data_IF_060655493487
#
_entry.id   IF_060655493487
#
_cell.length_a   1.000
_cell.length_b   1.000
_cell.length_c   1.000
_cell.angle_alpha   90.00
_cell.angle_beta   90.00
_cell.angle_gamma   90.00
#
_symmetry.space_group_name_H-M   'P 1'
#
loop_
_entity.id
_entity.type
_entity.pdbx_description
1 polymer ?
#
# COMPACT_ATOMS: atom_id res chain seq x y z
N UNK A 1 7.02 -3.05 10.83
CA UNK A 1 7.50 -2.55 9.62
C UNK A 1 6.71 -1.09 9.71
N UNK A 2 5.79 -0.86 9.85
CA UNK A 2 4.99 0.81 9.93
C UNK A 2 5.40 1.62 11.04
N UNK A 3 5.48 0.48 12.03
CA UNK A 3 6.29 1.43 13.40
C UNK A 3 7.35 2.12 12.97
N UNK A 4 8.29 1.41 12.64
CA UNK A 4 9.72 1.94 11.73
C UNK A 4 9.70 3.26 11.72
N UNK A 5 8.94 3.19 10.12
CA UNK A 5 8.60 4.41 9.75
C UNK A 5 8.14 5.73 10.51
N UNK A 6 7.41 5.22 11.16
CA UNK A 6 6.64 6.14 12.10
C UNK A 6 7.67 6.96 13.20
N UNK A 7 8.14 6.20 13.78
CA UNK A 7 9.38 6.16 14.93
C UNK A 7 10.43 6.81 14.09
N UNK A 8 11.14 6.61 13.05
CA UNK A 8 12.19 7.32 12.28
C UNK A 8 11.34 8.87 11.63
N UNK A 9 10.22 8.70 11.27
CA UNK A 9 9.46 9.95 11.47
C UNK A 9 9.70 10.97 12.33
N UNK A 10 9.26 10.51 13.65
CA UNK A 10 8.77 11.17 15.04
C UNK A 10 10.82 11.59 15.48
N UNK A 11 11.44 10.76 15.26
CA UNK A 11 12.88 10.47 15.83
C UNK A 11 13.95 11.91 14.90
N UNK A 12 13.18 12.26 13.60
CA UNK A 12 13.47 12.98 12.78
C UNK A 12 12.63 13.94 12.82
N UNK A 13 12.01 14.55 13.26
CA UNK A 13 10.81 15.39 13.65
C UNK A 13 10.25 15.94 12.62
N UNK A 14 10.13 14.69 11.95
CA UNK A 14 9.19 14.92 10.26
C UNK A 14 10.02 15.61 9.20
N UNK A 15 11.31 15.55 9.14
CA UNK A 15 12.51 15.88 8.15
C UNK A 15 12.79 14.81 7.60
N UNK A 16 12.82 13.64 7.87
CA UNK A 16 13.94 12.98 6.96
C UNK A 16 12.71 11.78 6.69
N UNK A 17 12.84 11.29 5.37
CA UNK A 17 11.90 10.20 4.86
C UNK A 17 13.14 8.95 5.39
N UNK A 18 12.18 7.26 5.02
CA UNK A 18 12.61 6.45 5.71
C UNK A 18 12.91 5.46 4.31
N UNK A 19 14.11 4.89 4.51
CA UNK A 19 13.97 4.10 3.46
C UNK A 19 14.59 2.36 4.29
N UNK A 20 13.97 1.50 3.95
CA UNK A 20 13.95 -0.08 4.67
C UNK A 20 14.54 -0.94 3.77
N UNK A 21 15.61 -1.63 4.32
CA UNK A 21 16.67 -2.89 3.41
C UNK A 21 15.33 -4.23 3.84
N UNK A 22 14.79 -4.45 3.60
CA UNK A 22 13.45 -5.35 3.64
C UNK A 22 13.35 -7.01 3.17
N UNK A 23 14.38 -7.23 2.90
CA UNK A 23 14.83 -8.81 2.51
C UNK A 23 13.78 -9.75 2.48
N UNK A 24 12.86 -10.01 1.47
CA UNK A 24 11.49 -10.67 0.85
C UNK A 24 12.66 -11.90 0.55
N UNK A 25 11.43 -13.22 1.48
CA UNK A 25 11.61 -14.87 0.75
C UNK A 25 13.30 -15.15 1.59
N UNK A 26 13.73 -14.52 2.69
CA UNK A 26 14.79 -14.80 2.92
C UNK A 26 15.49 -16.47 3.78
N UNK A 27 14.64 -17.12 3.62
CA UNK A 27 15.22 -18.88 3.85
C UNK A 27 15.39 -19.48 2.82
N UNK A 28 14.37 -18.89 1.31
CA UNK A 28 14.95 -19.50 0.22
C UNK A 28 16.22 -18.76 -0.24
N UNK A 29 16.84 -17.62 -0.17
CA UNK A 29 17.63 -16.73 -0.46
C UNK A 29 19.53 -17.71 -1.11
N UNK A 30 19.03 -18.69 -0.36
CA UNK A 30 20.40 -19.39 -0.44
C UNK A 30 19.85 -20.76 -1.71
N UNK A 31 18.81 -20.84 -2.20
CA UNK A 31 18.24 -21.82 -3.76
C UNK A 31 18.12 -20.89 -4.68
N UNK A 32 18.26 -21.57 -6.17
CA UNK A 32 17.44 -21.09 -7.26
C UNK A 32 16.35 -21.04 -7.16
N UNK A 33 15.40 -19.85 -7.45
CA UNK A 33 14.26 -19.88 -7.79
C UNK A 33 13.49 -18.88 -8.24
N UNK A 34 12.72 -18.13 -7.64
CA UNK A 34 12.00 -16.59 -8.17
C UNK A 34 11.04 -16.13 -6.57
N UNK A 35 11.20 -14.76 -6.38
CA UNK A 35 10.59 -14.73 -5.26
C UNK A 35 8.93 -14.69 -5.57
N UNK A 36 8.38 -14.32 -4.10
CA UNK A 36 6.60 -14.65 -4.41
C UNK A 36 6.43 -13.15 -4.33
N UNK A 37 5.66 -13.11 -5.82
CA UNK A 37 5.15 -11.90 -5.88
C UNK A 37 4.16 -10.93 -5.49
N UNK A 38 2.89 -11.85 -4.42
CA UNK A 38 1.91 -11.55 -3.68
C UNK A 38 2.78 -10.69 -2.51
N UNK A 39 3.92 -11.62 -1.63
CA UNK A 39 4.50 -10.96 -0.59
C UNK A 39 5.47 -9.61 -0.94
N UNK A 40 6.22 -9.50 -2.16
CA UNK A 40 6.74 -8.48 -2.17
C UNK A 40 5.53 -7.24 -2.36
N UNK A 41 4.86 -7.56 -3.29
CA UNK A 41 3.77 -6.67 -3.88
C UNK A 41 2.97 -5.94 -2.53
N UNK A 42 2.58 -6.84 -1.57
CA UNK A 42 1.87 -6.59 -0.57
C UNK A 42 2.61 -5.65 0.68
N UNK A 43 3.83 -6.14 0.41
CA UNK A 43 5.37 -5.17 1.16
C UNK A 43 5.59 -4.14 0.98
N UNK A 44 5.59 -4.01 -0.44
CA UNK A 44 5.74 -2.60 -1.10
C UNK A 44 4.23 -1.21 -0.95
N UNK A 45 3.17 -2.37 -0.95
CA UNK A 45 1.99 -1.65 -0.87
C UNK A 45 2.43 -0.73 0.92
N UNK A 46 2.30 -1.57 1.88
CA UNK A 46 2.48 -1.24 3.13
C UNK A 46 3.83 -0.51 3.46
N UNK A 47 4.86 -0.49 2.98
CA UNK A 47 5.84 0.93 2.48
C UNK A 47 5.52 1.99 2.26
N UNK A 48 5.14 2.17 1.02
CA UNK A 48 4.51 3.19 0.22
C UNK A 48 3.36 3.94 1.06
N UNK A 49 2.39 3.41 1.10
CA UNK A 49 1.16 3.83 1.47
C UNK A 49 1.50 4.10 3.00
N UNK A 50 2.86 4.23 3.99
CA UNK A 50 3.31 4.38 4.73
C UNK A 50 4.28 5.77 4.40
N UNK A 51 4.45 6.12 3.42
CA UNK A 51 5.41 7.19 2.80
C UNK A 51 6.79 6.48 2.67
N UNK A 52 7.21 5.13 3.49
CA UNK A 52 8.52 4.38 3.15
C UNK A 52 9.36 4.75 1.83
N UNK A 53 10.31 4.31 1.71
CA UNK A 53 11.08 3.49 0.58
C UNK A 53 11.46 1.68 0.61
N UNK A 54 11.44 1.38 -0.61
CA UNK A 54 12.18 -0.06 -0.13
C UNK A 54 13.75 -0.13 -0.96
N UNK A 55 14.29 -0.27 -0.45
CA UNK A 55 15.58 -0.86 -1.08
C UNK A 55 16.11 -2.00 -1.16
N UNK A 56 15.21 -2.74 -2.77
CA UNK A 56 15.12 -4.20 -3.08
C UNK A 56 15.37 -4.48 -4.32
N UNK A 57 15.50 -3.01 -5.27
CA UNK A 57 15.95 -3.64 -6.22
C UNK A 57 18.05 -2.81 -6.81
N UNK A 58 18.64 -3.55 -7.80
CA UNK A 58 19.80 -3.23 -7.98
C UNK A 58 20.01 -3.85 -9.20
N UNK A 59 21.35 -4.35 -10.02
CA UNK A 59 21.51 -4.91 -10.67
C UNK A 59 20.50 -6.49 -10.70
N UNK A 60 19.83 -6.74 -9.81
CA UNK A 60 19.23 -7.57 -9.49
C UNK A 60 18.23 -7.56 -8.50
N UNK A 61 17.23 -7.94 -8.08
CA UNK A 61 16.67 -8.23 -7.01
C UNK A 61 17.11 -8.59 -5.30
N UNK A 62 17.18 -7.70 -4.84
CA UNK A 62 18.05 -8.24 -3.36
C UNK A 62 16.71 -9.42 -1.96
N UNK A 63 17.52 -9.99 -1.85
CA UNK A 63 16.91 -11.25 -0.95
C UNK A 63 17.29 -11.41 0.15
N UNK A 64 18.96 -11.27 0.39
CA UNK A 64 19.29 -11.26 1.90
C UNK A 64 20.81 -10.01 1.74
N UNK A 65 21.02 -10.29 2.79
CA UNK A 65 22.09 -8.69 3.35
C UNK A 65 23.70 -8.56 2.19
N UNK A 66 23.92 -10.15 1.87
CA UNK A 66 24.88 -10.13 0.86
C UNK A 66 24.08 -10.07 -0.45
N UNK A 67 24.52 -8.63 -0.85
CA UNK A 67 23.64 -8.02 -2.19
C UNK A 67 23.89 -8.11 -3.62
N UNK A 68 25.59 -9.53 -3.70
CA UNK A 68 25.62 -10.41 -4.67
C UNK A 68 24.47 -11.58 -5.04
N UNK A 69 24.19 -12.18 -3.68
CA UNK A 69 23.52 -12.97 -4.14
C UNK A 69 21.92 -12.68 -4.63
N UNK A 70 22.39 -13.41 -5.88
CA UNK A 70 21.39 -13.54 -7.04
C UNK A 70 20.44 -14.74 -7.56
N UNK A 71 20.30 -16.01 -6.17
CA UNK A 71 19.55 -16.74 -6.83
C UNK A 71 18.26 -16.76 -6.40
N UNK A 72 17.80 -15.56 -5.92
CA UNK A 72 16.01 -15.52 -6.44
C UNK A 72 16.11 -14.33 -7.22
N UNK A 73 15.28 -14.92 -8.77
CA UNK A 73 15.18 -13.63 -9.78
C UNK A 73 13.60 -13.35 -9.79
N UNK A 74 13.54 -12.52 -10.36
CA UNK A 74 11.74 -12.04 -10.57
C UNK A 74 11.74 -12.84 -11.56
N UNK A 75 10.09 -13.10 -11.98
CA UNK A 75 9.57 -13.47 -12.84
C UNK A 75 9.01 -12.59 -13.90
N UNK A 76 8.65 -12.20 -14.95
CA UNK A 76 8.55 -11.28 -16.15
C UNK A 76 7.36 -10.08 -15.64
N UNK A 77 6.28 -11.14 -15.24
CA UNK A 77 5.19 -10.57 -14.78
C UNK A 77 5.82 -9.54 -13.33
N UNK A 78 6.37 -10.50 -12.46
CA UNK A 78 6.56 -9.65 -11.27
C UNK A 78 7.54 -8.17 -11.55
N UNK A 79 8.33 -8.22 -12.63
CA UNK A 79 9.08 -7.23 -12.99
C UNK A 79 8.33 -5.93 -13.48
N UNK A 80 7.44 -6.17 -14.00
CA UNK A 80 6.63 -5.36 -14.91
C UNK A 80 5.21 -4.34 -14.00
N UNK A 81 4.86 -5.16 -12.63
CA UNK A 81 4.25 -4.58 -11.64
C UNK A 81 5.15 -4.29 -10.68
N UNK A 82 6.21 -4.42 -10.65
CA UNK A 82 7.24 -3.48 -9.48
C UNK A 82 7.75 -2.23 -10.60
N UNK A 83 7.83 -2.39 -12.18
CA UNK A 83 7.76 -1.06 -12.45
C UNK A 83 6.91 -0.22 -11.94
N UNK A 84 4.97 -0.60 -12.06
CA UNK A 84 3.96 0.22 -12.21
C UNK A 84 4.13 0.51 -10.87
N UNK A 85 4.73 -0.42 -9.80
CA UNK A 85 5.05 0.22 -8.14
C UNK A 85 5.56 1.42 -8.20
N UNK A 86 7.01 1.40 -8.64
CA UNK A 86 7.84 2.34 -8.81
C UNK A 86 7.70 3.67 -9.05
N UNK A 87 6.66 3.67 -10.65
CA UNK A 87 6.45 4.83 -11.59
C UNK A 87 5.02 5.34 -10.28
N UNK A 88 4.77 4.41 -9.73
CA UNK A 88 3.76 4.79 -8.70
C UNK A 88 3.85 5.74 -7.41
N UNK A 89 5.22 4.95 -7.15
CA UNK A 89 5.87 5.74 -5.78
C UNK A 89 6.20 6.92 -6.64
N UNK A 90 7.24 6.90 -7.13
CA UNK A 90 7.18 8.58 -7.67
C UNK A 90 6.15 9.49 -8.55
N UNK A 91 5.31 9.36 -9.17
CA UNK A 91 4.39 9.75 -9.54
C UNK A 91 3.51 10.60 -8.56
N UNK A 92 2.92 10.11 -7.36
CA UNK A 92 2.24 10.14 -5.79
C UNK A 92 3.02 10.66 -4.97
N UNK A 93 4.71 10.95 -5.24
CA UNK A 93 5.21 11.45 -3.90
C UNK A 93 4.56 12.71 -3.09
N UNK A 94 4.18 13.49 -3.94
CA UNK A 94 3.70 14.69 -3.00
C UNK A 94 2.32 14.37 -1.96
N UNK A 95 2.12 12.80 -1.82
CA UNK A 95 0.81 12.86 -1.43
C UNK A 95 0.93 11.39 -0.48
N UNK A 96 2.24 10.64 -0.73
CA UNK A 96 2.67 9.52 -0.20
C UNK A 96 3.42 10.40 1.02
N UNK A 97 4.48 11.02 0.98
CA UNK A 97 5.30 11.30 1.89
C UNK A 97 5.97 12.99 1.55
N UNK A 98 5.21 13.66 1.25
CA UNK A 98 6.05 14.93 1.27
C UNK A 98 4.58 15.83 2.41
N UNK A 99 5.19 15.58 3.66
CA UNK A 99 4.47 15.88 5.19
C UNK A 99 3.49 14.73 4.93
N UNK A 100 2.23 15.95 6.06
CA UNK A 100 0.87 15.43 6.24
C UNK A 100 0.98 14.60 7.36
N UNK A 101 -0.18 14.65 8.20
CA UNK A 101 0.16 14.17 9.52
C UNK A 101 -0.75 12.58 9.41
N UNK A 102 -0.02 11.92 9.96
CA UNK A 102 -0.89 9.90 10.01
C UNK A 102 -2.29 9.95 10.66
N UNK A 103 -3.15 9.66 10.37
CA UNK A 103 -4.08 9.52 10.71
C UNK A 103 -5.03 7.81 10.62
N UNK A 104 -5.88 8.11 11.75
CA UNK A 104 -6.75 6.58 11.76
C UNK A 104 -8.22 6.79 11.68
N UNK A 105 -8.47 6.71 9.98
CA UNK A 105 -9.89 7.03 9.33
C UNK A 105 -10.86 5.84 9.74
N UNK A 106 -11.91 6.22 10.51
CA UNK A 106 -12.93 4.85 10.40
C UNK A 106 -13.58 4.92 8.81
N UNK A 107 -13.16 4.30 8.59
CA UNK A 107 -13.52 3.38 7.16
C UNK A 107 -14.20 2.26 7.21
N UNK A 108 -15.23 2.35 6.65
CA UNK A 108 -15.85 1.03 6.63
C UNK A 108 -16.65 0.39 5.38
N UNK A 109 -17.04 -0.61 4.95
CA UNK A 109 -17.24 -0.74 4.01
C UNK A 109 -18.76 -1.37 3.31
N UNK A 110 -18.68 -2.15 2.18
CA UNK A 110 -20.29 -2.46 1.91
C UNK A 110 -20.15 -4.12 2.53
N UNK A 111 -21.22 -4.84 3.12
CA UNK A 111 -21.75 -5.79 3.90
C UNK A 111 -20.97 -6.99 3.00
N UNK A 112 -20.09 -7.46 4.27
CA UNK A 112 -19.12 -8.65 3.95
C UNK A 112 -17.45 -8.61 4.00
N UNK A 113 -17.51 -7.57 3.83
CA UNK A 113 -15.92 -6.98 3.73
C UNK A 113 -15.42 -6.19 5.11
N UNK A 114 -14.56 -7.01 6.06
CA UNK A 114 -13.80 -6.48 7.08
C UNK A 114 -13.16 -5.21 6.62
N UNK A 115 -12.95 -4.51 7.08
CA UNK A 115 -11.83 -2.86 7.51
C UNK A 115 -11.01 -2.99 8.24
N UNK A 116 -9.53 -3.46 8.57
CA UNK A 116 -9.47 -2.93 10.01
C UNK A 116 -8.12 -1.48 9.54
N UNK A 117 -8.80 -0.55 10.13
CA UNK A 117 -8.29 0.69 10.67
C UNK A 117 -7.20 0.67 10.89
N UNK A 118 -6.09 1.25 10.68
CA UNK A 118 -4.71 1.86 10.95
C UNK A 118 -3.69 0.35 11.12
N UNK A 119 -4.36 -0.93 11.29
CA UNK A 119 -3.77 -1.81 11.96
C UNK A 119 -4.07 -3.23 11.16
N UNK A 120 -3.01 -3.74 10.64
CA UNK A 120 -2.52 -4.88 9.08
C UNK A 120 -3.29 -6.25 10.09
N UNK A 121 -3.97 -6.50 9.36
CA UNK A 121 -4.91 -7.85 10.15
C UNK A 121 -5.42 -8.99 8.76
N UNK A 122 -4.54 -10.31 8.98
CA UNK A 122 -5.47 -11.02 7.70
C UNK A 122 -6.81 -11.48 7.87
N UNK A 123 -7.43 -12.09 6.61
CA UNK A 123 -9.06 -12.02 6.90
C UNK A 123 -9.65 -10.07 6.11
N UNK A 124 -9.08 -9.38 5.81
CA UNK A 124 -9.26 -8.07 6.07
C UNK A 124 -8.37 -6.78 4.92
N UNK A 125 -9.64 -5.85 4.75
CA UNK A 125 -8.41 -4.71 3.91
C UNK A 125 -8.10 -3.77 5.34
N UNK A 126 -7.02 -3.35 5.11
CA UNK A 126 -6.41 -2.54 6.06
C UNK A 126 -6.24 -1.15 5.17
N UNK A 127 -6.84 -0.64 6.18
CA UNK A 127 -6.93 1.14 6.16
C UNK A 127 -5.72 1.62 6.98
N UNK A 128 -5.01 2.79 6.01
CA UNK A 128 -4.10 3.63 6.28
C UNK A 128 -4.31 5.37 5.91
N UNK A 129 -4.10 5.90 6.48
CA UNK A 129 -4.11 7.21 6.33
C UNK A 129 -3.58 9.22 6.90
N UNK A 130 -3.91 9.47 5.78
CA UNK A 130 -3.01 11.47 6.52
C UNK A 130 -3.85 12.14 6.00
N UNK A 131 -3.76 13.23 7.21
CA UNK A 131 -4.43 14.49 6.55
C UNK A 131 -3.25 15.71 5.93
N UNK A 132 -3.68 15.79 5.19
CA UNK A 132 -2.78 17.26 4.34
C UNK A 132 -4.33 18.63 4.69
N UNK A 133 -3.53 19.67 4.08
CA UNK A 133 -4.04 21.06 4.41
C UNK A 133 -5.23 20.94 3.67
N UNK A 134 -5.29 20.31 2.24
CA UNK A 134 -7.16 20.72 1.70
C UNK A 134 -7.42 19.02 1.23
N UNK A 135 -6.99 18.04 2.01
CA UNK A 135 -7.04 16.86 1.58
C UNK A 135 -7.09 16.16 2.22
N UNK A 136 -7.42 14.82 2.25
CA UNK A 136 -7.14 13.66 3.11
C UNK A 136 -6.92 12.48 2.15
N UNK A 137 -5.58 11.59 2.56
CA UNK A 137 -5.28 10.37 1.78
C UNK A 137 -5.81 9.49 2.44
N UNK A 138 -6.47 8.13 1.84
CA UNK A 138 -6.64 7.22 2.29
C UNK A 138 -6.21 6.20 1.60
N UNK A 139 -5.10 5.05 2.30
CA UNK A 139 -4.80 3.89 1.53
C UNK A 139 -5.28 2.42 1.77
N UNK A 140 -6.12 1.81 0.93
CA UNK A 140 -6.54 0.42 1.19
C UNK A 140 -5.20 -0.88 0.60
N UNK A 141 -5.40 -1.41 1.68
CA UNK A 141 -4.61 -2.51 1.46
C UNK A 141 -5.10 -4.20 1.37
N UNK A 142 -5.21 -4.98 0.44
CA UNK A 142 -5.92 -6.06 0.50
C UNK A 142 -5.20 -7.04 1.29
N UNK A 143 -5.53 -7.57 2.35
CA UNK A 143 -4.87 -9.05 3.19
C UNK A 143 -5.97 -9.76 3.62
N UNK A 144 -7.29 -9.32 2.34
CA UNK A 144 -8.02 -10.48 2.68
C UNK A 144 -7.72 -12.13 2.58
N UNK A 145 -6.92 -12.91 2.00
CA UNK A 145 -6.51 -13.93 1.38
C UNK A 145 -5.51 -14.46 1.94
N UNK A 146 -5.10 -13.49 2.94
CA UNK A 146 -3.40 -13.19 3.23
C UNK A 146 -3.47 -14.60 4.21
N UNK A 147 -2.41 -15.59 4.44
CA UNK A 147 -1.87 -16.71 4.87
C UNK A 147 -1.08 -16.10 5.63
N UNK A 148 -0.20 -15.75 5.64
CA UNK A 148 0.64 -14.52 6.98
C UNK A 148 0.98 -13.45 6.77
N UNK A 149 1.08 -12.93 7.63
CA UNK A 149 1.19 -11.21 8.25
C UNK A 149 2.31 -11.00 8.32
N UNK A 150 3.28 -12.53 8.64
CA UNK A 150 4.72 -11.87 8.49
C UNK A 150 5.77 -11.58 7.37
N UNK A 151 5.56 -10.13 6.98
CA UNK A 151 6.06 -9.24 6.30
C UNK A 151 6.61 -9.54 5.18
N UNK A 152 8.03 -10.42 5.46
CA UNK A 152 9.21 -10.76 4.95
C UNK A 152 8.93 -12.13 4.22
N UNK A 153 7.31 -12.96 4.40
CA UNK A 153 7.00 -14.22 3.46
C UNK A 153 8.54 -14.94 3.28
N UNK A 154 8.86 -15.41 5.02
CA UNK A 154 9.90 -16.09 4.75
C UNK A 154 10.55 -16.94 3.87
N UNK A 155 8.89 -17.93 3.97
CA UNK A 155 9.32 -18.88 2.92
C UNK A 155 8.44 -18.85 1.65
N UNK A 156 8.15 -18.06 1.26
CA UNK A 156 7.89 -18.04 -0.41
C UNK A 156 6.39 -17.96 -0.60
N UNK A 157 5.51 -18.25 0.19
CA UNK A 157 4.26 -18.76 0.49
C UNK A 157 3.32 -17.53 -0.24
N UNK A 158 3.37 -16.71 0.39
CA UNK A 158 2.55 -15.62 0.65
C UNK A 158 1.20 -16.16 -0.41
N UNK A 159 -0.19 -16.18 0.18
CA UNK A 159 -1.42 -15.76 -1.10
C UNK A 159 -1.53 -15.19 -2.01
N UNK A 160 -1.43 -14.97 -3.16
CA UNK A 160 -1.99 -13.69 -3.94
C UNK A 160 -3.77 -13.34 -3.83
N UNK A 161 -3.82 -12.40 -3.46
CA UNK A 161 -5.12 -11.37 -2.91
C UNK A 161 -6.45 -11.61 -4.32
N UNK A 162 -7.32 -12.46 -3.59
CA UNK A 162 -8.39 -12.41 -4.84
C UNK A 162 -8.98 -10.68 -5.07
N UNK A 163 -9.29 -10.26 -6.49
CA UNK A 163 -9.92 -9.11 -6.80
C UNK A 163 -11.20 -8.77 -6.07
N UNK A 164 -11.37 -7.59 -5.40
CA UNK A 164 -12.66 -7.35 -4.76
C UNK A 164 -13.36 -6.50 -5.87
N UNK A 165 -14.20 -6.84 -6.67
CA UNK A 165 -15.36 -5.72 -6.95
C UNK A 165 -16.62 -5.18 -6.57
N UNK A 166 -17.13 -3.69 -7.39
CA UNK A 166 -17.84 -3.34 -6.29
C UNK A 166 -18.10 -2.90 -4.96
N UNK A 167 -16.57 -2.57 -4.44
CA UNK A 167 -16.46 -2.30 -2.97
C UNK A 167 -17.11 -0.66 -3.06
N UNK A 168 -18.10 -0.22 -1.73
CA UNK A 168 -17.88 1.04 -1.56
C UNK A 168 -17.25 1.07 -0.26
N UNK A 169 -17.06 2.27 -0.30
CA UNK A 169 -16.62 2.43 1.31
C UNK A 169 -17.04 4.18 2.06
N UNK A 170 -17.34 3.86 3.30
CA UNK A 170 -17.99 5.37 3.88
C UNK A 170 -17.45 5.38 4.79
N UNK A 171 -17.46 7.01 5.22
CA UNK A 171 -16.52 7.54 6.13
C UNK A 171 -16.72 9.13 6.72
N UNK A 172 -16.70 9.26 7.83
CA UNK A 172 -17.11 11.11 7.80
C UNK A 172 -15.72 11.75 7.35
N UNK A 173 -16.29 12.90 6.90
CA UNK A 173 -15.26 13.86 6.57
C UNK A 173 -16.07 15.32 7.71
N UNK A 174 -14.99 16.52 7.70
CA UNK A 174 -15.50 17.96 8.29
C UNK A 174 -15.64 18.88 7.68
N UNK A 175 -15.70 18.22 6.22
CA UNK A 175 -15.61 19.65 5.01
C UNK A 175 -16.27 19.32 3.58
N UNK A 176 -17.03 19.79 2.75
CA UNK A 176 -17.46 19.89 1.68
C UNK A 176 -16.36 19.25 0.78
N UNK A 177 -16.51 18.16 0.66
CA UNK A 177 -15.66 17.21 -0.21
C UNK A 177 -16.07 17.84 -1.84
N UNK A 178 -15.05 18.28 -2.21
CA UNK A 178 -14.92 18.99 -3.71
C UNK A 178 -14.79 17.58 -5.00
N UNK A 179 -14.11 16.89 -5.09
CA UNK A 179 -13.58 15.75 -5.74
C UNK A 179 -12.81 14.69 -5.11
N UNK A 180 -13.17 13.57 -5.56
CA UNK A 180 -12.75 12.17 -5.06
C UNK A 180 -12.27 11.65 -5.49
N UNK A 181 -10.72 10.74 -6.07
CA UNK A 181 -9.95 9.86 -6.83
C UNK A 181 -9.60 9.56 -6.26
N UNK A 182 -9.08 8.37 -7.03
CA UNK A 182 -8.57 6.80 -6.70
C UNK A 182 -7.19 7.04 -7.98
N UNK A 183 -6.25 6.25 -7.39
CA UNK A 183 -4.95 5.69 -8.22
C UNK A 183 -4.27 4.43 -7.61
N UNK A 184 -4.10 3.75 -8.69
CA UNK A 184 -3.39 1.93 -7.93
C UNK A 184 -2.28 1.72 -8.78
N UNK A 185 -1.17 1.30 -8.14
CA UNK A 185 -0.09 0.35 -9.66
C UNK A 185 -0.86 -0.45 -10.25
N UNK A 186 -2.19 -0.96 -9.71
CA UNK A 186 -2.29 -2.22 -9.73
C UNK A 186 -3.44 -2.18 -11.26
N UNK A 187 -3.76 -0.80 -11.49
CA UNK A 187 -4.69 -0.63 -12.34
C UNK A 187 -4.94 0.40 -13.06
N UNK A 188 -5.33 0.46 -14.49
CA UNK A 188 -4.20 1.67 -15.61
C UNK A 188 -2.91 2.48 -15.49
N UNK A 189 -2.16 1.33 -14.81
CA UNK A 189 -0.67 1.84 -14.99
C UNK A 189 -0.80 2.87 -13.43
N UNK A 190 -1.51 3.11 -12.56
CA UNK A 190 -1.12 4.14 -11.80
C UNK A 190 -2.22 5.70 -12.19
N UNK A 191 -2.86 5.30 -13.11
CA UNK A 191 -3.41 6.79 -13.88
C UNK A 191 -4.36 7.09 -13.03
N UNK A 192 -4.97 8.29 -12.36
CA UNK A 192 -6.08 9.04 -10.89
C UNK A 192 -7.61 8.69 -12.13
N UNK A 193 -8.18 8.08 -10.99
CA UNK A 193 -9.28 7.56 -12.03
C UNK A 193 -10.01 8.71 -10.94
N UNK A 194 -11.14 9.68 -11.41
CA UNK A 194 -12.55 10.12 -10.54
C UNK A 194 -13.49 8.84 -10.13
N UNK A 195 -13.74 9.52 -8.84
CA UNK A 195 -14.33 8.78 -8.20
C UNK A 195 -16.06 9.17 -8.43
N UNK A 196 -17.20 8.65 -8.26
CA UNK A 196 -18.65 8.53 -7.76
C UNK A 196 -18.48 8.63 -6.07
N UNK A 197 -18.88 9.88 -5.82
CA UNK A 197 -19.57 10.11 -4.59
C UNK A 197 -20.46 10.86 -3.75
N UNK A 198 -21.36 10.32 -3.10
CA UNK A 198 -22.17 10.52 -2.38
C UNK A 198 -22.07 11.65 -0.98
N UNK A 199 -22.24 12.84 -0.73
CA UNK A 199 -21.74 13.43 0.79
C UNK A 199 -23.53 13.57 1.09
N UNK A 200 -23.55 13.69 2.53
CA UNK A 200 -24.91 13.71 3.67
C UNK A 200 -24.29 14.34 4.68
N UNK A 201 -24.32 15.57 5.38
CA UNK A 201 -23.45 16.05 6.17
C UNK A 201 -22.01 15.39 6.13
N UNK A 202 -21.77 15.06 7.23
CA UNK A 202 -20.54 14.58 7.68
C UNK A 202 -20.17 13.27 7.13
N UNK A 203 -20.89 12.33 6.08
CA UNK A 203 -20.82 11.16 6.14
C UNK A 203 -20.57 11.20 4.35
N UNK A 204 -19.63 11.03 4.39
CA UNK A 204 -18.84 10.60 2.84
C UNK A 204 -18.89 9.17 2.11
N UNK A 205 -19.88 8.62 0.86
CA UNK A 205 -20.01 7.54 0.26
C UNK A 205 -19.27 7.38 -0.96
N UNK A 206 -17.89 6.43 -1.21
CA UNK A 206 -17.04 6.87 -2.24
C UNK A 206 -17.47 5.15 -2.94
N UNK A 207 -18.00 5.34 -4.04
CA UNK A 207 -17.66 3.99 -4.65
C UNK A 207 -16.36 3.46 -5.74
N UNK A 208 -16.02 2.21 -5.45
CA UNK A 208 -14.41 1.80 -5.87
C UNK A 208 -14.68 1.15 -7.27
N UNK A 209 -13.91 1.27 -7.90
CA UNK A 209 -14.14 0.00 -8.76
C UNK A 209 -13.43 -0.87 -9.00
N UNK A 210 -12.86 -1.42 -8.45
CA UNK A 210 -11.83 -2.50 -7.52
C UNK A 210 -10.58 -2.84 -6.84
N UNK A 211 -10.76 -3.22 -5.97
CA UNK A 211 -8.93 -3.52 -5.14
C UNK A 211 -8.32 -5.46 -5.36
N UNK A 212 -7.29 -4.66 -5.77
CA UNK A 212 -6.39 -5.84 -6.03
C UNK A 212 -5.54 -5.95 -4.99
N UNK A 213 -4.27 -5.06 -4.78
CA UNK A 213 -3.17 -5.33 -4.02
C UNK A 213 -3.57 -3.56 -2.93
N UNK A 214 -3.04 -2.77 -3.68
CA UNK A 214 -3.38 -1.53 -3.35
C UNK A 214 -4.37 -0.47 -3.85
N UNK A 215 -4.77 0.25 -3.05
CA UNK A 215 -5.58 1.89 -3.75
C UNK A 215 -5.22 2.75 -2.78
N UNK A 216 -5.12 4.18 -3.20
CA UNK A 216 -4.82 5.29 -2.83
C UNK A 216 -5.86 5.76 -3.12
N UNK A 217 -6.94 6.26 -2.47
CA UNK A 217 -8.29 7.16 -2.39
C UNK A 217 -7.74 8.95 -1.59
N UNK A 218 -7.91 9.63 -2.59
CA UNK A 218 -7.47 11.09 -2.18
C UNK A 218 -9.10 11.83 -2.38
N UNK A 219 -9.42 12.25 -1.44
CA UNK A 219 -10.45 12.74 -0.79
C UNK A 219 -10.22 14.61 -0.63
N UNK A 220 -10.83 15.28 -1.62
CA UNK A 220 -10.24 16.89 -2.12
C UNK A 220 -11.47 18.01 -1.33
N UNK A 221 -10.99 19.06 -0.85
CA UNK A 221 -12.00 20.02 -0.31
C UNK A 221 -11.97 21.27 -0.54
#
# INVERSE_FOLDING_TARGET
>A
MVKIIQDNDRFSNYNKNTVLAAYMNYAKSNQAGFVNEPGVLLTNAVIFANGGAHLEMGEHYLTNEYFANNNLQLKGTTKEKLIQYYDFMVAYQNVLRDGGTAAVFSVTGTNALTISNGKARSGSITSYGRYFANRDVIHLINFKDANTMEWRDTNGTQQEPSSIDGLQIKLDVTRTVKRVWLASPDMQGGVAIPLTKAQTGNKLTIDLPGLKYWDMVVIEY
#
